data_IF_361967854221
#
_entry.id   IF_361967854221
#
_cell.length_a   1.000
_cell.length_b   1.000
_cell.length_c   1.000
_cell.angle_alpha   90.00
_cell.angle_beta   90.00
_cell.angle_gamma   90.00
#
_symmetry.space_group_name_H-M   'P 1'
#
loop_
_entity.id
_entity.type
_entity.pdbx_description
1 polymer ?
#
# COMPACT_ATOMS: atom_id res chain seq x y z
N UNK A 1 12.69 28.16 14.92
CA UNK A 1 12.68 26.58 14.85
C UNK A 1 11.86 25.82 13.35
N UNK A 2 13.41 25.22 12.79
CA UNK A 2 12.78 24.44 11.51
C UNK A 2 11.88 23.63 11.55
N UNK A 3 10.61 24.00 10.36
CA UNK A 3 9.43 22.73 10.28
C UNK A 3 10.68 21.71 9.76
N UNK A 4 10.89 20.64 10.18
CA UNK A 4 11.19 19.41 9.52
C UNK A 4 10.90 19.33 8.55
N UNK A 5 11.56 19.11 7.12
CA UNK A 5 10.49 18.80 5.71
C UNK A 5 10.61 17.44 6.20
N UNK A 6 9.72 17.32 6.45
CA UNK A 6 9.08 15.56 6.41
C UNK A 6 9.17 15.25 4.89
N UNK A 7 10.54 14.66 4.84
CA UNK A 7 10.53 13.88 3.85
C UNK A 7 9.04 13.12 3.28
N UNK A 8 8.62 13.20 2.26
CA UNK A 8 7.37 12.75 1.99
C UNK A 8 7.72 11.17 2.57
N UNK A 9 6.57 10.93 3.42
CA UNK A 9 6.53 9.65 3.57
C UNK A 9 5.83 8.76 2.95
N UNK A 10 6.74 8.15 2.07
CA UNK A 10 6.44 6.97 1.16
C UNK A 10 4.95 5.97 0.89
N UNK A 11 3.76 6.43 1.56
CA UNK A 11 2.94 5.75 2.19
C UNK A 11 2.08 5.75 0.89
N UNK A 12 0.75 4.21 1.02
CA UNK A 12 0.05 4.04 0.02
C UNK A 12 -0.32 2.92 -0.51
N UNK A 13 -1.23 2.61 -1.32
CA UNK A 13 -1.79 1.76 -2.23
C UNK A 13 -0.73 1.46 -2.71
N UNK A 14 -0.21 -0.20 -3.07
CA UNK A 14 0.68 -0.79 -4.50
C UNK A 14 -0.64 -2.03 -5.06
N UNK A 15 -0.64 -1.48 -6.53
CA UNK A 15 -1.69 -2.41 -7.14
C UNK A 15 -0.80 -3.86 -7.44
N UNK A 16 -1.97 -4.87 -7.71
CA UNK A 16 -1.08 -6.32 -8.21
C UNK A 16 -0.21 -6.04 -9.41
N UNK A 17 -0.24 -5.22 -10.24
CA UNK A 17 0.80 -4.78 -11.46
C UNK A 17 1.92 -3.86 -11.19
N UNK A 18 2.49 -3.55 -9.56
CA UNK A 18 3.13 -2.90 -9.26
C UNK A 18 3.22 -1.50 -9.29
N UNK A 19 2.35 -0.59 -9.49
CA UNK A 19 2.08 0.75 -9.59
C UNK A 19 1.42 1.31 -8.24
N UNK A 20 2.30 2.74 -7.55
CA UNK A 20 2.48 2.92 -6.80
C UNK A 20 1.57 3.93 -6.79
N UNK A 21 0.50 4.30 -5.53
CA UNK A 21 -0.26 4.91 -5.34
C UNK A 21 -0.22 5.76 -4.02
N UNK A 22 0.49 7.24 -3.88
CA UNK A 22 1.19 7.40 -2.82
C UNK A 22 -0.23 7.86 -2.12
N UNK A 23 -0.05 8.41 -0.61
CA UNK A 23 -1.15 8.80 -0.10
C UNK A 23 -0.42 9.63 1.31
N UNK A 24 -1.40 10.51 1.97
CA UNK A 24 -0.46 10.86 2.81
C UNK A 24 -0.81 10.12 4.52
N UNK A 25 -0.42 10.07 5.26
CA UNK A 25 -0.71 9.38 6.70
C UNK A 25 -2.26 9.34 7.17
N UNK A 26 -2.75 8.56 7.37
CA UNK A 26 -4.21 8.32 7.54
C UNK A 26 -4.63 8.87 6.33
N UNK A 27 -4.52 8.81 5.15
CA UNK A 27 -5.11 9.32 3.75
C UNK A 27 -5.74 7.89 2.96
N UNK A 28 -5.24 7.12 3.65
CA UNK A 28 -5.18 5.16 3.06
C UNK A 28 -6.72 4.70 2.78
N UNK A 29 -7.89 5.60 3.31
CA UNK A 29 -8.85 5.29 3.23
C UNK A 29 -9.93 5.63 2.00
N UNK A 30 -9.28 7.28 1.97
CA UNK A 30 -9.58 8.06 0.82
C UNK A 30 -9.00 7.61 -0.85
N UNK A 31 -7.57 7.50 -0.12
CA UNK A 31 -7.01 6.79 -1.65
C UNK A 31 -7.50 5.77 -2.33
N UNK A 32 -8.16 4.89 -1.41
CA UNK A 32 -8.68 3.59 -1.57
C UNK A 32 -10.01 3.96 -2.06
N UNK A 33 -10.59 4.62 -2.35
CA UNK A 33 -12.04 5.11 -2.66
C UNK A 33 -11.95 5.96 -4.06
N UNK A 34 -10.65 6.42 -4.27
CA UNK A 34 -9.83 6.97 -5.42
C UNK A 34 -9.47 6.34 -6.22
N UNK A 35 -9.14 5.22 -6.44
CA UNK A 35 -8.28 3.78 -7.35
C UNK A 35 -9.41 3.62 -7.13
N UNK A 36 -10.27 2.90 -6.37
CA UNK A 36 -11.87 2.01 -6.43
C UNK A 36 -13.01 3.10 -7.44
N UNK A 37 -13.03 4.30 -8.13
CA UNK A 37 -13.91 5.10 -8.04
C UNK A 37 -12.99 5.38 -9.66
N UNK A 38 -12.04 5.29 -10.01
CA UNK A 38 -11.11 4.95 -11.18
C UNK A 38 -10.89 3.85 -11.97
N UNK A 39 -11.12 2.88 -11.22
CA UNK A 39 -11.50 1.14 -11.14
C UNK A 39 -12.91 0.84 -12.11
N UNK A 40 -14.07 1.93 -11.98
CA UNK A 40 -15.42 1.55 -12.09
C UNK A 40 -16.10 0.82 -11.14
N UNK A 41 -15.35 0.79 -10.03
CA UNK A 41 -16.04 -0.41 -8.99
C UNK A 41 -16.70 0.21 -7.54
N UNK A 42 -15.95 1.76 -7.35
CA UNK A 42 -17.06 1.95 -6.18
C UNK A 42 -18.01 2.30 -6.05
N UNK A 43 -19.38 2.39 -7.08
CA UNK A 43 -20.35 2.33 -7.27
C UNK A 43 -21.02 0.95 -6.79
N UNK A 44 -20.34 -0.12 -7.11
CA UNK A 44 -20.57 -1.76 -6.80
C UNK A 44 -19.96 -1.33 -5.31
N UNK A 45 -19.03 -1.02 -4.86
CA UNK A 45 -18.68 -1.59 -3.25
C UNK A 45 -19.58 -0.58 -2.73
N UNK A 46 -20.38 0.89 -2.61
CA UNK A 46 -21.07 1.48 -1.70
C UNK A 46 -22.30 0.26 -2.25
N UNK A 47 -23.25 -0.89 -2.89
CA UNK A 47 -24.26 -0.95 -3.39
C UNK A 47 -24.10 -2.56 -2.52
N UNK A 48 -23.23 -3.22 -2.45
CA UNK A 48 -22.66 -4.77 -2.48
C UNK A 48 -21.61 -5.13 -1.42
N UNK A 49 -20.99 -3.91 -0.96
CA UNK A 49 -19.44 -4.76 0.10
C UNK A 49 -20.02 -4.06 0.96
N UNK A 50 -20.09 -5.56 2.25
CA UNK A 50 -19.97 -5.19 3.50
C UNK A 50 -18.49 -4.88 4.00
N UNK A 51 -17.85 -5.08 3.35
CA UNK A 51 -16.13 -4.47 3.84
C UNK A 51 -15.76 -2.98 3.85
N UNK A 52 -15.56 -2.61 5.03
CA UNK A 52 -14.52 -1.48 4.54
C UNK A 52 -13.75 -1.39 3.09
N UNK A 53 -13.50 -0.09 2.78
CA UNK A 53 -12.53 0.14 1.51
C UNK A 53 -11.92 -0.14 1.00
N UNK A 54 -11.16 -0.29 2.24
CA UNK A 54 -9.78 -0.91 2.51
C UNK A 54 -9.57 -2.07 1.99
N UNK A 55 -10.17 -2.92 2.92
CA UNK A 55 -10.28 -4.61 2.69
C UNK A 55 -10.82 -4.82 1.65
N UNK A 56 -11.63 -3.95 0.85
CA UNK A 56 -12.00 -4.08 -0.31
C UNK A 56 -11.62 -4.25 -1.56
N UNK A 57 -10.63 -2.74 -1.18
CA UNK A 57 -9.35 -2.78 -2.36
C UNK A 57 -8.08 -4.20 -2.38
N UNK A 58 -8.26 -4.39 -1.10
CA UNK A 58 -7.07 -5.26 -0.53
C UNK A 58 -7.33 -6.84 -0.80
N UNK A 59 -8.56 -7.09 -0.74
CA UNK A 59 -9.23 -8.09 -1.43
C UNK A 59 -9.14 -8.57 -2.61
N UNK A 60 -9.02 -7.68 -3.72
CA UNK A 60 -8.35 -7.55 -5.37
C UNK A 60 -6.90 -7.34 -5.44
N UNK A 61 -5.87 -7.51 -4.13
CA UNK A 61 -4.52 -7.92 -4.35
C UNK A 61 -4.05 -6.93 -4.26
N UNK A 62 -4.34 -5.13 -3.86
CA UNK A 62 -3.84 -4.43 -3.26
C UNK A 62 -3.23 -4.41 -2.10
N UNK A 63 -1.71 -4.26 -2.07
CA UNK A 63 -1.46 -4.10 -0.33
C UNK A 63 -1.20 -2.05 -0.45
N UNK A 64 -1.17 -2.49 1.12
CA UNK A 64 -1.02 -0.97 1.61
C UNK A 64 -0.12 -0.89 2.73
N UNK A 65 0.69 -0.04 1.70
CA UNK A 65 2.53 0.48 2.81
C UNK A 65 1.82 1.39 3.61
N UNK A 66 2.39 1.80 5.12
CA UNK A 66 1.62 2.34 6.32
C UNK A 66 2.33 2.77 6.89
N UNK A 67 2.03 3.71 8.36
CA UNK A 67 3.34 3.61 9.59
C UNK A 67 2.18 4.28 10.86
N UNK A 68 1.53 2.84 11.25
CA UNK A 68 0.61 2.64 12.63
C UNK A 68 1.36 3.43 13.54
N UNK A 69 0.95 4.91 13.87
CA UNK A 69 1.47 5.43 15.24
C UNK A 69 3.13 5.83 14.24
N UNK A 70 3.01 6.20 13.35
CA UNK A 70 4.58 6.78 12.73
C UNK A 70 6.02 6.03 13.19
N UNK A 71 5.73 4.98 13.73
CA UNK A 71 7.47 4.07 14.46
C UNK A 71 7.84 3.57 13.28
N UNK A 72 7.12 2.73 12.12
CA UNK A 72 7.99 2.02 11.19
C UNK A 72 6.55 1.90 9.96
N UNK A 73 7.36 1.38 8.85
CA UNK A 73 6.50 1.26 7.70
C UNK A 73 6.41 -0.10 7.85
N UNK A 74 4.82 -0.84 7.20
CA UNK A 74 4.35 -2.11 7.45
C UNK A 74 4.05 -2.07 6.11
N UNK A 75 3.48 -3.33 5.26
CA UNK A 75 2.63 -3.60 4.45
C UNK A 75 1.53 -4.54 4.54
N UNK A 76 0.84 -4.35 4.48
CA UNK A 76 -1.22 -4.85 4.93
C UNK A 76 -1.23 -5.58 3.35
N UNK A 77 -1.54 -6.83 3.42
CA UNK A 77 -2.29 -7.41 2.25
C UNK A 77 -3.14 -8.37 2.68
N UNK A 78 -4.10 -8.66 1.59
CA UNK A 78 -5.26 -9.91 2.23
C UNK A 78 -4.87 -10.70 1.27
N UNK A 79 -4.40 -10.65 -0.12
CA UNK A 79 -3.93 -11.73 -0.79
C UNK A 79 -2.47 -11.99 -0.81
N UNK A 80 -1.57 -13.12 -1.17
CA UNK A 80 -0.74 -13.10 -1.69
C UNK A 80 -0.18 -12.03 -2.58
N UNK A 81 1.07 -11.56 -2.51
CA UNK A 81 1.75 -10.36 -3.04
C UNK A 81 1.97 -11.11 -4.86
N UNK A 82 2.25 -10.40 -5.68
CA UNK A 82 2.20 -10.78 -7.04
C UNK A 82 4.04 -10.44 -7.10
N UNK A 83 4.43 -10.55 -8.37
CA UNK A 83 6.25 -10.81 -8.06
C UNK A 83 6.41 -9.14 -8.23
N UNK A 84 5.62 -8.51 -9.30
CA UNK A 84 5.83 -7.45 -9.07
C UNK A 84 5.35 -6.43 -7.88
N UNK A 85 4.86 -6.79 -7.41
CA UNK A 85 4.88 -6.30 -5.66
C UNK A 85 6.10 -6.26 -5.10
N UNK A 86 6.67 -7.82 -4.92
CA UNK A 86 7.79 -8.11 -4.24
C UNK A 86 8.82 -6.75 -4.96
N UNK A 87 8.87 -6.88 -6.37
CA UNK A 87 9.94 -6.44 -6.49
C UNK A 87 10.23 -5.00 -6.11
N UNK A 88 8.70 -4.64 -6.60
CA UNK A 88 8.55 -2.85 -6.16
C UNK A 88 8.83 -2.76 -4.63
N UNK A 89 8.54 -4.14 -3.69
CA UNK A 89 8.74 -3.28 -2.25
C UNK A 89 10.34 -3.88 -1.85
N UNK A 90 10.82 -4.83 -2.16
CA UNK A 90 12.38 -4.76 -2.48
C UNK A 90 13.19 -3.56 -2.67
N UNK A 91 12.98 -3.11 -3.89
CA UNK A 91 13.41 -1.80 -4.39
C UNK A 91 13.69 -0.66 -3.23
N UNK A 92 12.23 -0.32 -3.17
CA UNK A 92 11.79 0.57 -2.03
C UNK A 92 12.19 0.32 -0.74
N UNK A 93 11.97 -0.49 -0.19
CA UNK A 93 12.55 -0.97 1.26
C UNK A 93 13.91 -0.67 1.23
N UNK A 94 14.82 -0.94 -0.02
CA UNK A 94 16.13 -0.92 -0.01
C UNK A 94 16.65 0.61 -0.12
N UNK A 95 15.70 1.77 -1.22
CA UNK A 95 16.12 2.82 -0.95
C UNK A 95 15.96 3.17 0.60
N UNK A 96 14.50 3.09 1.15
CA UNK A 96 14.54 3.12 2.58
C UNK A 96 15.65 2.75 3.39
N UNK A 97 16.70 1.90 3.28
CA UNK A 97 17.80 1.87 4.03
C UNK A 97 17.41 0.54 5.04
N UNK A 98 15.92 0.09 4.53
CA UNK A 98 15.84 -1.14 5.58
C UNK A 98 15.74 -2.12 4.92
N UNK A 99 17.22 -2.66 5.22
CA UNK A 99 17.52 -3.80 4.38
C UNK A 99 17.21 -5.31 4.42
N UNK A 100 16.44 -5.33 6.09
CA UNK A 100 15.98 -6.54 6.56
C UNK A 100 14.68 -6.94 5.77
N UNK A 101 13.85 -5.41 5.29
CA UNK A 101 12.66 -5.39 4.98
C UNK A 101 12.42 -6.06 3.55
N UNK A 102 13.87 -5.35 3.00
CA UNK A 102 13.69 -5.71 1.30
C UNK A 102 14.11 -7.28 0.91
N UNK A 103 15.24 -7.73 1.94
CA UNK A 103 15.07 -9.45 1.76
C UNK A 103 14.27 -10.18 2.55
N UNK A 104 12.97 -9.57 3.25
CA UNK A 104 11.80 -10.44 3.18
C UNK A 104 11.18 -10.56 2.07
N UNK A 105 10.91 -9.51 1.06
CA UNK A 105 10.51 -9.72 0.01
C UNK A 105 10.89 -10.26 -1.16
N UNK A 106 12.41 -11.12 -1.19
CA UNK A 106 13.28 -11.78 -2.23
C UNK A 106 12.50 -13.16 -2.02
N UNK A 107 12.28 -13.65 -0.73
CA UNK A 107 12.70 -14.69 -0.45
C UNK A 107 10.98 -15.26 -0.37
N UNK A 108 10.34 -14.62 -0.30
CA UNK A 108 8.77 -14.97 -0.65
C UNK A 108 8.41 -15.67 -2.12
N UNK A 109 9.19 -16.90 -2.05
CA UNK A 109 8.55 -18.00 -2.90
C UNK A 109 8.07 -19.08 -2.53
N UNK A 110 6.37 -19.47 -1.98
CA UNK A 110 5.91 -20.47 -1.45
C UNK A 110 4.72 -20.83 -2.50
#
# INVERSE_FOLDING_TARGET
>A
MGAREYGEERLGWLSPSGDFYPCGWGAHSTEAERILSELGLFEDFLRHSILNVRDYLSGRGYCLIHSPGRERKLVTHLLPLTRAQRDFLYDYFTEDGDRQSAEHYLEAEF
#
